data_IF_035766309152
#
_entry.id   IF_035766309152
#
_cell.length_a   1.000
_cell.length_b   1.000
_cell.length_c   1.000
_cell.angle_alpha   90.00
_cell.angle_beta   90.00
_cell.angle_gamma   90.00
#
_symmetry.space_group_name_H-M   'P 1'
#
loop_
_entity.id
_entity.type
_entity.pdbx_description
1 polymer ?
#
# COMPACT_ATOMS: atom_id res chain seq x y z
N UNK A 1 -26.33 31.15 15.50
CA UNK A 1 -25.17 30.06 15.55
C UNK A 1 -25.44 29.24 16.22
N UNK A 2 -24.37 28.08 15.87
CA UNK A 2 -24.75 26.83 16.50
C UNK A 2 -23.13 26.95 17.27
N UNK A 3 -23.78 26.84 18.40
CA UNK A 3 -22.65 26.07 19.88
C UNK A 3 -21.92 25.04 19.51
N UNK A 4 -20.60 25.52 18.85
CA UNK A 4 -20.50 24.19 18.42
C UNK A 4 -19.79 23.28 20.10
N UNK A 5 -20.81 22.60 20.54
CA UNK A 5 -20.02 21.70 21.92
C UNK A 5 -19.09 20.87 21.65
N UNK A 6 -17.42 21.29 21.86
CA UNK A 6 -16.76 20.36 21.95
C UNK A 6 -16.63 19.59 23.36
N UNK A 7 -16.12 18.38 23.43
CA UNK A 7 -15.72 17.52 22.27
C UNK A 7 -16.90 17.07 21.31
N UNK A 8 -15.95 16.76 20.18
CA UNK A 8 -16.65 16.18 19.09
C UNK A 8 -16.19 14.66 19.06
N UNK A 9 -17.04 13.76 18.37
CA UNK A 9 -16.99 12.46 18.01
C UNK A 9 -16.44 12.42 16.37
N UNK A 10 -15.27 12.26 16.06
CA UNK A 10 -15.61 12.04 14.43
C UNK A 10 -15.00 10.05 14.17
N UNK A 11 -14.87 10.16 12.93
CA UNK A 11 -14.74 8.09 12.62
C UNK A 11 -13.78 8.34 11.49
N UNK A 12 -12.99 7.47 11.22
CA UNK A 12 -11.79 7.27 10.02
C UNK A 12 -12.79 5.98 9.59
N UNK A 13 -12.56 5.67 8.32
CA UNK A 13 -13.22 4.29 7.65
C UNK A 13 -14.32 4.36 7.39
N UNK A 14 -14.99 2.85 7.25
CA UNK A 14 -16.34 2.87 6.51
C UNK A 14 -17.63 2.29 7.69
N UNK A 15 -18.86 1.80 7.57
CA UNK A 15 -19.87 1.48 8.49
C UNK A 15 -19.44 0.57 8.74
N UNK A 16 -18.65 -0.38 8.70
CA UNK A 16 -18.60 -1.91 9.20
C UNK A 16 -16.82 -1.72 10.21
N UNK A 17 -15.87 -0.96 9.51
CA UNK A 17 -14.79 -1.16 10.07
C UNK A 17 -14.31 0.75 10.41
N UNK A 18 -14.90 1.16 11.37
CA UNK A 18 -14.31 2.53 11.89
C UNK A 18 -13.48 2.74 13.72
N UNK A 19 -12.98 3.92 13.26
CA UNK A 19 -12.36 4.33 14.17
C UNK A 19 -12.56 5.86 14.95
N UNK A 20 -13.07 5.54 16.14
CA UNK A 20 -13.29 7.35 16.68
C UNK A 20 -12.53 7.72 17.22
N UNK A 21 -12.30 9.11 16.67
CA UNK A 21 -11.70 10.16 17.15
C UNK A 21 -12.45 11.25 17.84
N UNK A 22 -11.55 11.39 19.15
CA UNK A 22 -12.21 12.48 19.89
C UNK A 22 -11.22 14.14 19.60
N UNK A 23 -12.09 15.30 19.30
CA UNK A 23 -11.81 16.34 19.23
C UNK A 23 -12.26 17.29 20.36
N UNK A 24 -11.40 18.21 20.67
CA UNK A 24 -11.20 18.62 21.78
C UNK A 24 -11.95 20.50 21.29
N UNK A 25 -11.44 20.61 20.11
CA UNK A 25 -11.41 22.19 19.46
C UNK A 25 -11.75 21.88 18.04
N UNK A 26 -11.79 23.07 17.81
CA UNK A 26 -11.70 23.39 15.61
C UNK A 26 -10.49 22.90 15.09
N UNK A 27 -9.42 23.15 16.03
CA UNK A 27 -7.80 23.33 15.35
C UNK A 27 -7.61 21.51 15.15
N UNK A 28 -8.24 20.88 15.90
CA UNK A 28 -8.09 19.33 16.34
C UNK A 28 -9.11 18.94 14.91
N UNK A 29 -10.36 19.50 15.09
CA UNK A 29 -11.47 18.87 14.27
C UNK A 29 -11.04 19.12 12.70
N UNK A 30 -10.34 20.10 12.94
CA UNK A 30 -9.88 20.92 11.34
C UNK A 30 -8.66 19.77 10.76
N UNK A 31 -7.85 19.07 11.30
CA UNK A 31 -7.07 18.62 11.17
C UNK A 31 -7.54 16.70 11.22
N UNK A 32 -8.68 16.51 12.06
CA UNK A 32 -8.94 15.39 11.95
C UNK A 32 -10.19 15.51 10.48
N UNK A 33 -10.23 16.15 9.93
CA UNK A 33 -11.42 16.58 8.35
C UNK A 33 -10.29 16.39 7.59
N UNK A 34 -8.94 16.54 7.81
CA UNK A 34 -7.98 16.82 6.36
C UNK A 34 -7.41 15.22 6.39
N UNK A 35 -7.46 14.44 7.72
CA UNK A 35 -7.40 12.99 7.45
C UNK A 35 -8.35 11.78 7.12
N UNK A 36 -9.59 12.85 6.60
CA UNK A 36 -10.75 12.17 6.27
C UNK A 36 -11.70 11.87 7.11
N UNK A 37 -11.32 11.87 8.59
CA UNK A 37 -12.18 11.93 9.92
C UNK A 37 -14.04 12.78 9.73
N UNK A 38 -14.87 11.80 9.45
CA UNK A 38 -16.03 12.43 8.79
C UNK A 38 -17.03 12.29 10.29
N UNK A 39 -18.18 13.15 10.40
CA UNK A 39 -19.39 12.31 11.24
C UNK A 39 -19.61 11.25 11.15
N UNK A 40 -20.53 10.36 12.22
CA UNK A 40 -20.65 9.04 11.73
C UNK A 40 -21.74 8.84 10.97
N UNK A 41 -22.60 9.39 10.37
CA UNK A 41 -23.79 9.91 9.62
C UNK A 41 -23.16 9.93 7.98
N UNK A 42 -21.84 10.43 7.57
CA UNK A 42 -21.27 10.44 6.49
C UNK A 42 -20.63 9.70 6.11
N UNK A 43 -19.77 8.66 6.83
CA UNK A 43 -19.17 7.64 7.19
C UNK A 43 -19.45 6.60 5.12
N UNK A 44 -18.71 6.24 4.72
CA UNK A 44 -19.05 5.67 3.12
C UNK A 44 -19.47 4.60 3.61
N UNK A 45 -20.35 3.68 3.18
CA UNK A 45 -21.34 2.37 3.06
C UNK A 45 -19.38 1.17 3.27
N UNK A 46 -19.84 0.31 4.24
CA UNK A 46 -18.95 -0.28 4.23
C UNK A 46 -18.71 -1.94 3.47
N UNK A 47 -18.13 -2.65 2.67
CA UNK A 47 -18.62 -3.39 2.10
C UNK A 47 -18.07 -4.77 3.10
N UNK A 48 -19.16 -5.86 2.92
CA UNK A 48 -19.39 -6.76 4.41
C UNK A 48 -18.18 -7.93 3.38
N UNK A 49 -16.91 -8.18 3.91
CA UNK A 49 -16.42 -9.00 3.70
C UNK A 49 -16.98 -10.04 3.84
N UNK A 50 -17.54 -11.13 2.76
CA UNK A 50 -18.04 -12.45 3.00
C UNK A 50 -17.15 -13.80 3.52
N UNK A 51 -17.02 -14.02 5.38
CA UNK A 51 -16.41 -15.14 5.57
C UNK A 51 -15.89 -16.25 5.18
N UNK A 52 -14.98 -16.05 4.45
CA UNK A 52 -14.53 -17.55 4.43
C UNK A 52 -15.01 -18.85 4.76
N UNK A 53 -15.33 -19.71 4.01
CA UNK A 53 -15.92 -21.06 5.42
C UNK A 53 -14.05 -21.61 5.64
N UNK A 54 -14.32 -21.84 6.96
CA UNK A 54 -13.10 -21.92 7.68
C UNK A 54 -12.44 -23.04 7.41
N UNK A 55 -13.23 -24.40 6.51
CA UNK A 55 -13.02 -25.56 5.91
C UNK A 55 -12.03 -25.09 4.90
N UNK A 56 -12.47 -23.47 4.13
CA UNK A 56 -12.03 -23.16 2.75
C UNK A 56 -10.87 -22.06 3.20
N UNK A 57 -10.52 -21.44 4.20
CA UNK A 57 -9.42 -20.84 4.47
C UNK A 57 -8.02 -20.92 4.38
N UNK A 58 -7.36 -22.23 4.29
CA UNK A 58 -5.92 -22.68 3.96
C UNK A 58 -5.75 -22.74 2.58
N UNK A 59 -6.76 -23.03 1.71
CA UNK A 59 -6.74 -22.67 0.40
C UNK A 59 -7.05 -21.32 -0.05
N UNK A 60 -7.95 -19.87 0.53
CA UNK A 60 -7.92 -18.86 -0.09
C UNK A 60 -6.55 -18.40 0.05
N UNK A 61 -5.87 -19.27 1.61
CA UNK A 61 -4.64 -17.89 2.27
C UNK A 61 -3.61 -18.32 0.82
N UNK A 62 -3.39 -20.13 0.98
CA UNK A 62 -2.75 -20.56 0.06
C UNK A 62 -2.93 -19.35 -1.80
N UNK A 63 -3.76 -19.21 -1.99
CA UNK A 63 -4.35 -18.44 -3.61
C UNK A 63 -3.73 -17.09 -3.10
N UNK A 64 -4.18 -16.59 -2.48
CA UNK A 64 -3.80 -15.04 -2.09
C UNK A 64 -2.51 -14.74 -1.69
N UNK A 65 -1.56 -15.59 -1.01
CA UNK A 65 -0.01 -15.55 -1.33
C UNK A 65 0.51 -15.70 -2.68
N UNK A 66 0.04 -16.95 -3.26
CA UNK A 66 0.33 -16.81 -4.76
C UNK A 66 0.46 -15.52 -5.41
N UNK A 67 -1.03 -15.16 -5.40
CA UNK A 67 -1.47 -13.56 -5.94
C UNK A 67 -0.57 -12.64 -5.48
N UNK A 68 -0.24 -12.67 -4.34
CA UNK A 68 0.45 -11.60 -3.51
C UNK A 68 2.36 -11.69 -4.09
N UNK A 69 2.39 -12.67 -4.29
CA UNK A 69 4.20 -13.34 -4.93
C UNK A 69 4.01 -13.08 -6.20
N UNK A 70 3.01 -13.11 -7.19
CA UNK A 70 2.79 -12.70 -8.80
C UNK A 70 3.07 -11.22 -8.83
N UNK A 71 2.38 -10.90 -7.98
CA UNK A 71 2.14 -9.36 -8.04
C UNK A 71 3.12 -8.34 -7.43
N UNK A 72 4.18 -9.15 -6.74
CA UNK A 72 5.24 -8.27 -5.88
C UNK A 72 6.68 -8.55 -6.74
N UNK A 73 6.66 -10.00 -7.80
CA UNK A 73 7.22 -10.11 -8.89
C UNK A 73 6.72 -9.01 -10.29
N UNK A 74 5.53 -8.92 -10.54
CA UNK A 74 5.15 -7.58 -11.22
C UNK A 74 6.16 -6.30 -11.08
N UNK A 75 5.12 -6.01 -9.97
CA UNK A 75 5.90 -4.45 -9.38
C UNK A 75 7.35 -4.36 -9.55
N UNK A 76 8.22 -5.27 -8.90
CA UNK A 76 9.59 -5.68 -8.66
C UNK A 76 10.00 -5.37 -10.40
N UNK A 77 9.46 -6.19 -11.58
CA UNK A 77 9.62 -5.60 -12.65
C UNK A 77 9.90 -4.48 -13.38
N UNK A 78 8.40 -3.85 -12.85
CA UNK A 78 8.37 -2.29 -13.12
C UNK A 78 8.93 -1.05 -12.46
N UNK A 79 9.78 -1.79 -11.53
CA UNK A 79 10.88 -0.95 -10.52
C UNK A 79 12.10 -0.83 -11.81
N UNK A 80 12.33 -2.42 -12.10
CA UNK A 80 13.93 -2.38 -12.92
C UNK A 80 13.76 -1.85 -13.70
N UNK A 81 12.23 -1.71 -14.28
CA UNK A 81 12.82 -0.77 -15.80
C UNK A 81 12.41 0.40 -15.95
N UNK A 82 12.33 1.35 -13.99
CA UNK A 82 12.29 2.70 -14.07
C UNK A 82 13.63 3.14 -13.46
N UNK A 83 14.48 2.29 -13.34
CA UNK A 83 15.71 2.18 -12.62
C UNK A 83 16.72 2.83 -13.55
N UNK A 84 17.32 3.85 -13.44
CA UNK A 84 18.51 4.53 -13.99
C UNK A 84 19.78 3.39 -14.56
N UNK A 85 20.23 3.65 -15.46
CA UNK A 85 22.07 2.45 -15.65
C UNK A 85 22.76 2.67 -14.43
N UNK A 86 23.07 3.31 -14.00
CA UNK A 86 23.70 3.41 -12.54
C UNK A 86 23.33 2.95 -11.22
N UNK A 87 21.63 2.86 -10.91
CA UNK A 87 20.79 2.28 -9.96
C UNK A 87 21.15 0.16 -10.61
N UNK A 88 20.61 0.30 -11.82
CA UNK A 88 21.11 -1.23 -12.16
C UNK A 88 22.62 -1.43 -12.32
N UNK A 89 23.50 -0.80 -12.24
CA UNK A 89 24.58 -1.24 -12.07
C UNK A 89 25.24 -1.65 -10.40
N UNK A 90 24.11 -0.44 -9.74
CA UNK A 90 24.59 -1.18 -7.97
C UNK A 90 24.05 -2.11 -7.63
N UNK A 91 23.35 -2.66 -7.89
CA UNK A 91 22.64 -3.67 -7.75
C UNK A 91 23.64 -4.96 -8.47
N UNK A 92 23.92 -4.88 -9.44
CA UNK A 92 24.90 -6.33 -10.29
C UNK A 92 25.65 -6.34 -9.21
N UNK A 93 26.42 -5.10 -8.83
CA UNK A 93 27.88 -5.03 -7.98
C UNK A 93 27.44 -5.60 -6.67
N UNK A 94 26.33 -5.21 -6.15
CA UNK A 94 26.20 -6.09 -4.68
C UNK A 94 26.07 -7.35 -5.13
N UNK A 95 24.90 -8.00 -6.23
CA UNK A 95 25.07 -9.34 -6.36
C UNK A 95 26.08 -10.06 -7.28
N UNK A 96 27.38 -9.47 -6.90
CA UNK A 96 28.58 -9.75 -7.67
C UNK A 96 28.12 -10.24 -8.94
N UNK A 97 27.65 -9.83 -10.20
CA UNK A 97 27.43 -10.17 -11.44
C UNK A 97 28.40 -9.12 -12.12
N UNK A 98 29.27 -9.65 -12.88
CA UNK A 98 30.15 -8.81 -13.85
C UNK A 98 29.41 -8.09 -15.21
N UNK A 99 29.28 -6.81 -15.18
CA UNK A 99 28.99 -6.22 -16.76
C UNK A 99 30.05 -5.14 -16.84
N UNK A 100 29.95 -4.77 -18.21
CA UNK A 100 30.22 -3.78 -19.10
C UNK A 100 29.95 -2.41 -18.27
N UNK A 101 31.31 -1.47 -18.26
CA UNK A 101 31.13 -0.32 -18.43
C UNK A 101 30.09 0.63 -18.68
N UNK A 102 30.40 0.13 -20.21
CA UNK A 102 29.61 0.68 -21.84
C UNK A 102 28.32 0.40 -22.02
N UNK A 103 27.70 -0.82 -21.44
CA UNK A 103 26.25 -1.47 -21.30
C UNK A 103 25.60 -0.80 -21.49
N UNK A 104 24.47 -1.06 -22.16
CA UNK A 104 23.31 -0.21 -22.45
C UNK A 104 22.70 -0.11 -21.30
N UNK A 105 21.30 0.11 -20.97
CA UNK A 105 20.48 0.40 -19.99
C UNK A 105 19.39 -1.38 -19.87
N UNK A 106 19.12 -2.04 -21.15
CA UNK A 106 18.40 -2.57 -21.00
C UNK A 106 19.25 -4.01 -21.35
N UNK A 107 20.54 -3.93 -21.28
CA UNK A 107 21.70 -5.26 -21.45
C UNK A 107 21.83 -5.02 -19.71
N UNK A 108 22.16 -4.00 -18.99
CA UNK A 108 21.69 -3.96 -17.52
C UNK A 108 21.06 -4.82 -17.32
N UNK A 109 19.36 -4.05 -17.93
CA UNK A 109 18.18 -4.81 -17.49
C UNK A 109 17.85 -6.21 -16.72
N UNK A 110 18.47 -6.98 -18.23
CA UNK A 110 18.48 -7.86 -18.67
C UNK A 110 19.49 -9.14 -17.85
N UNK A 111 20.58 -8.44 -17.23
CA UNK A 111 21.66 -9.22 -16.52
C UNK A 111 20.77 -9.24 -14.94
N UNK A 112 19.95 -8.07 -14.32
CA UNK A 112 19.40 -8.44 -13.45
C UNK A 112 18.41 -8.79 -13.10
N UNK A 113 17.53 -9.15 -14.38
CA UNK A 113 16.67 -9.87 -14.12
C UNK A 113 16.75 -11.53 -14.05
N UNK A 114 18.08 -11.87 -15.29
CA UNK A 114 18.42 -13.38 -14.83
C UNK A 114 19.26 -13.78 -13.65
N UNK A 115 19.58 -12.52 -13.09
CA UNK A 115 20.03 -12.93 -11.40
C UNK A 115 19.48 -12.77 -10.68
N UNK A 116 17.68 -12.37 -10.67
CA UNK A 116 17.24 -12.70 -9.48
C UNK A 116 16.57 -14.27 -9.20
#
# INVERSE_FOLDING_TARGET
MEEIEYPKALYLGDTITHEMVIVQNEDEEAQAREHDAVDFGDLPEGEAIEPVANDELPEAYASAMARIAELETEVRGYQLKDMQADELKAILTERKIEFGSRDSKDTLLNLVIESE
#
